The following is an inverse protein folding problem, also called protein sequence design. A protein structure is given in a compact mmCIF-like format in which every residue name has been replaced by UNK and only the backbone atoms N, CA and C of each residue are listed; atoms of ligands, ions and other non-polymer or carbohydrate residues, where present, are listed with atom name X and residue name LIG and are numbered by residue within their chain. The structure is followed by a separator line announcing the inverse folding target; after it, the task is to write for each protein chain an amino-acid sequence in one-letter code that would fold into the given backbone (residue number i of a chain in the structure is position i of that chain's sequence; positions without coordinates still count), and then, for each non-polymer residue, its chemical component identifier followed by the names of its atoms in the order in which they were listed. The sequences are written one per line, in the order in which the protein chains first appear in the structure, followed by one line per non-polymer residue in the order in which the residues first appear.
data_IF_515198531422
#
_entry.id   IF_515198531422
#
_cell.length_a   1.000
_cell.length_b   1.000
_cell.length_c   1.000
_cell.angle_alpha   90.00
_cell.angle_beta   90.00
_cell.angle_gamma   90.00
#
_symmetry.space_group_name_H-M   'P 1'
#
loop_
_entity.id
_entity.type
_entity.pdbx_description
1 polymer ?
#
# COMPACT_ATOMS: atom_id res chain seq x y z
N UNK A 1 21.44 50.31 35.65
CA UNK A 1 21.22 50.45 36.92
C UNK A 1 20.31 48.74 37.39
N UNK A 2 21.59 48.29 38.08
CA UNK A 2 21.67 47.63 39.27
C UNK A 2 20.26 46.95 39.83
N UNK A 3 20.01 45.83 39.86
CA UNK A 3 20.99 44.64 41.09
C UNK A 3 21.03 43.59 41.00
N UNK A 4 21.56 42.35 41.04
CA UNK A 4 22.03 41.40 41.73
C UNK A 4 21.04 41.12 42.76
N UNK A 5 20.84 39.95 43.48
CA UNK A 5 21.13 39.07 44.38
C UNK A 5 20.82 37.48 43.67
N UNK A 6 21.69 36.61 44.34
CA UNK A 6 22.84 35.74 45.06
C UNK A 6 22.06 35.48 46.68
N UNK A 7 22.25 33.96 47.02
CA UNK A 7 22.64 33.23 48.18
C UNK A 7 21.35 32.15 48.58
N UNK A 8 21.62 31.11 48.67
CA UNK A 8 22.48 30.15 49.12
C UNK A 8 22.03 28.74 49.34
N UNK A 9 22.22 27.82 49.38
CA UNK A 9 23.21 26.27 50.37
C UNK A 9 21.73 26.18 51.53
N UNK A 10 21.37 24.81 51.39
CA UNK A 10 21.01 23.77 52.63
C UNK A 10 21.14 22.63 52.07
N UNK A 11 22.71 21.87 52.52
CA UNK A 11 22.83 20.63 52.77
C UNK A 11 21.92 19.85 54.03
N UNK A 12 21.18 18.75 53.76
CA UNK A 12 21.42 17.66 54.84
C UNK A 12 21.02 16.19 54.00
N UNK A 13 22.09 15.67 54.65
CA UNK A 13 22.15 14.28 54.21
C UNK A 13 22.19 13.76 55.83
N UNK A 14 20.80 12.42 55.70
CA UNK A 14 20.90 11.23 56.41
C UNK A 14 20.66 9.96 56.12
N UNK A 15 21.17 9.20 56.27
CA UNK A 15 21.63 7.70 56.23
C UNK A 15 20.55 7.00 57.28
N UNK A 16 19.81 5.99 56.77
CA UNK A 16 19.99 4.75 57.52
C UNK A 16 19.06 3.76 57.15
N UNK A 17 19.32 2.56 56.23
CA UNK A 17 19.98 1.09 57.56
C UNK A 17 19.27 0.05 56.54
N UNK A 18 19.60 -0.85 55.62
CA UNK A 18 19.40 -1.76 55.05
C UNK A 18 18.83 -3.07 56.10
N UNK A 19 17.80 -3.47 55.91
CA UNK A 19 17.69 -4.92 56.43
C UNK A 19 17.61 -5.88 54.84
N UNK A 20 18.35 -7.08 54.72
CA UNK A 20 18.51 -8.41 53.97
C UNK A 20 17.51 -8.89 54.83
N UNK A 21 16.82 -9.69 54.12
CA UNK A 21 16.32 -11.50 54.61
C UNK A 21 16.58 -12.47 53.38
N UNK A 22 17.84 -12.48 53.35
CA UNK A 22 17.77 -14.15 52.34
C UNK A 22 17.22 -15.06 53.24
N UNK A 23 16.28 -15.78 52.63
CA UNK A 23 15.62 -17.31 52.37
C UNK A 23 15.74 -17.93 51.27
N UNK A 24 17.25 -18.63 51.24
CA UNK A 24 17.32 -19.78 50.25
C UNK A 24 16.10 -21.01 50.35
N UNK A 25 15.37 -21.28 49.65
CA UNK A 25 15.61 -22.82 49.60
C UNK A 25 15.44 -23.23 48.32
N UNK A 26 16.53 -24.21 48.02
CA UNK A 26 16.75 -25.13 47.06
C UNK A 26 15.23 -26.18 46.87
N UNK A 27 14.82 -26.76 45.79
CA UNK A 27 14.27 -27.67 45.20
C UNK A 27 12.92 -27.60 44.30
N UNK A 28 13.22 -28.12 42.76
CA UNK A 28 12.23 -28.55 42.51
C UNK A 28 12.15 -28.39 41.01
N UNK A 29 12.93 -28.53 40.41
CA UNK A 29 12.95 -28.83 38.53
C UNK A 29 11.30 -29.50 38.27
N UNK A 30 10.03 -28.73 37.67
CA UNK A 30 9.59 -28.47 37.08
C UNK A 30 9.28 -27.70 35.89
N UNK A 31 9.22 -28.17 34.47
CA UNK A 31 9.11 -27.16 33.83
C UNK A 31 7.96 -27.21 33.18
N UNK A 32 7.38 -26.49 34.04
CA UNK A 32 5.65 -26.14 33.77
C UNK A 32 5.48 -25.02 32.73
N UNK A 33 5.35 -24.84 31.97
CA UNK A 33 5.07 -23.52 30.83
C UNK A 33 3.93 -22.71 31.85
N UNK A 34 4.06 -22.13 32.45
CA UNK A 34 3.09 -20.42 33.25
C UNK A 34 2.44 -19.79 32.15
N UNK A 35 1.28 -20.33 31.58
CA UNK A 35 1.02 -19.71 30.75
C UNK A 35 0.83 -18.32 31.31
N UNK A 36 1.22 -17.81 31.20
CA UNK A 36 1.27 -16.02 31.61
C UNK A 36 0.44 -15.31 30.39
N UNK A 37 -0.50 -14.27 30.73
CA UNK A 37 -1.20 -13.51 29.86
C UNK A 37 -0.93 -12.82 29.12
N UNK A 38 -0.32 -12.62 27.72
CA UNK A 38 0.68 -11.91 26.65
C UNK A 38 -0.51 -10.64 26.27
N UNK A 39 0.05 -9.73 26.35
CA UNK A 39 -0.48 -8.61 25.73
C UNK A 39 0.61 -8.32 24.22
N UNK A 40 -0.08 -8.13 22.93
CA UNK A 40 0.51 -7.73 21.66
C UNK A 40 -0.30 -6.47 21.76
N UNK A 41 1.37 -5.65 20.95
CA UNK A 41 0.87 -4.26 20.51
C UNK A 41 0.52 -4.33 19.30
N UNK A 42 -0.55 -3.83 18.61
CA UNK A 42 -0.38 -3.93 17.16
C UNK A 42 -0.85 -2.38 16.34
N UNK A 43 0.43 -2.16 15.61
CA UNK A 43 0.00 -0.91 14.90
C UNK A 43 -0.79 -1.30 13.50
N UNK A 44 -1.95 0.13 13.58
CA UNK A 44 -2.85 -0.23 12.25
C UNK A 44 -2.70 0.71 12.12
N UNK A 45 -2.47 0.94 10.37
CA UNK A 45 -2.28 2.36 9.33
C UNK A 45 -3.71 2.92 8.65
N UNK A 46 -4.70 1.82 9.69
CA UNK A 46 -6.30 2.27 8.81
C UNK A 46 -6.27 3.11 8.91
N UNK A 47 -6.83 4.35 8.08
CA UNK A 47 -7.26 5.87 7.62
C UNK A 47 -8.39 5.76 7.48
N UNK A 48 -9.51 5.35 6.68
CA UNK A 48 -10.44 5.00 6.46
C UNK A 48 -11.77 4.60 7.36
N UNK A 49 -12.92 5.73 7.92
CA UNK A 49 -13.43 5.29 8.74
C UNK A 49 -13.73 3.62 8.72
N UNK A 50 -15.02 3.25 7.60
CA UNK A 50 -15.22 1.78 7.81
C UNK A 50 -14.26 0.91 8.14
N UNK A 51 -12.69 0.97 7.56
CA UNK A 51 -11.52 0.38 7.93
C UNK A 51 -11.12 -0.10 8.96
N UNK A 52 -11.14 1.60 10.10
CA UNK A 52 -10.76 1.61 11.48
C UNK A 52 -11.66 0.99 12.39
N UNK A 53 -13.13 0.95 11.96
CA UNK A 53 -14.01 0.33 12.63
C UNK A 53 -14.18 -1.28 12.33
N UNK A 54 -13.57 -1.80 11.32
CA UNK A 54 -13.40 -3.36 10.83
C UNK A 54 -12.42 -3.71 11.57
N UNK A 55 -11.33 -3.01 11.83
CA UNK A 55 -10.28 -3.78 12.41
C UNK A 55 -10.35 -3.35 14.30
N UNK A 56 -11.26 -2.62 14.59
CA UNK A 56 -11.32 -2.60 15.89
C UNK A 56 -12.36 -3.64 16.45
N UNK A 57 -13.43 -3.79 15.44
CA UNK A 57 -14.15 -5.27 15.23
C UNK A 57 -13.29 -6.32 15.27
N UNK A 58 -12.57 -6.54 14.84
CA UNK A 58 -11.76 -7.50 14.46
C UNK A 58 -10.54 -8.25 16.00
N UNK A 59 -9.90 -6.94 16.62
CA UNK A 59 -9.17 -7.03 17.89
C UNK A 59 -10.32 -6.70 18.84
N UNK A 60 -11.78 -6.55 19.00
CA UNK A 60 -11.99 -6.41 20.33
C UNK A 60 -13.13 -8.23 19.99
N UNK A 61 -13.40 -8.68 19.08
CA UNK A 61 -13.91 -10.17 18.98
C UNK A 61 -12.82 -11.25 19.17
N UNK A 62 -11.30 -10.77 18.81
CA UNK A 62 -10.19 -11.80 19.23
C UNK A 62 -9.95 -11.75 20.83
N UNK A 63 -10.26 -10.23 21.00
CA UNK A 63 -10.12 -10.67 22.66
C UNK A 63 -10.79 -11.33 23.43
N UNK A 64 -12.62 -11.00 23.03
CA UNK A 64 -13.06 -11.28 23.71
C UNK A 64 -13.05 -13.25 23.43
N UNK A 65 -12.58 -13.67 22.44
CA UNK A 65 -12.31 -15.05 22.49
C UNK A 65 -11.38 -16.22 22.46
N UNK A 66 -10.27 -14.77 23.22
CA UNK A 66 -8.73 -15.40 23.63
C UNK A 66 -7.93 -14.54 24.73
N UNK A 67 -8.65 -14.87 25.87
CA UNK A 67 -8.61 -14.34 27.41
C UNK A 67 -6.84 -14.14 27.63
N UNK A 68 -6.21 -14.55 27.18
CA UNK A 68 -4.90 -15.24 27.85
C UNK A 68 -3.89 -14.57 26.49
N UNK A 69 -4.37 -14.36 25.75
CA UNK A 69 -3.92 -13.72 24.27
C UNK A 69 -4.38 -12.33 24.49
N UNK A 70 -4.14 -11.34 24.36
CA UNK A 70 -4.75 -9.83 24.65
C UNK A 70 -4.05 -9.15 23.17
N UNK A 71 -4.63 -8.12 22.29
CA UNK A 71 -4.35 -7.08 21.05
C UNK A 71 -4.42 -6.06 21.44
N UNK A 72 -4.13 -5.08 21.70
CA UNK A 72 -3.56 -3.40 22.43
C UNK A 72 -3.56 -2.81 20.53
N UNK A 73 -4.50 -2.73 19.84
CA UNK A 73 -4.82 -1.13 18.58
C UNK A 73 -4.14 -0.31 19.27
N UNK A 74 -3.23 0.24 17.91
CA UNK A 74 -2.65 1.63 18.44
C UNK A 74 -2.61 2.24 16.84
N UNK A 75 -2.89 3.16 16.62
CA UNK A 75 -3.55 4.11 15.76
C UNK A 75 -2.01 4.76 14.95
N UNK A 76 -1.46 4.20 13.63
CA UNK A 76 -0.40 4.86 13.00
C UNK A 76 -1.02 5.75 12.30
N UNK A 77 0.00 6.10 11.36
CA UNK A 77 -0.44 7.05 9.69
C UNK A 77 0.98 6.48 8.87
N UNK A 78 0.28 6.54 7.63
CA UNK A 78 0.84 6.03 6.40
C UNK A 78 2.10 7.25 5.92
N UNK A 79 1.70 8.67 6.73
CA UNK A 79 2.64 9.61 6.13
C UNK A 79 3.85 9.29 7.06
N UNK A 80 4.13 8.99 7.92
CA UNK A 80 5.27 9.20 8.95
C UNK A 80 5.34 7.29 9.45
N UNK A 81 4.86 6.82 9.04
CA UNK A 81 5.00 5.34 9.42
C UNK A 81 6.60 4.78 9.14
N UNK A 82 7.07 4.85 8.04
CA UNK A 82 8.81 4.63 7.47
C UNK A 82 9.78 5.17 8.66
N UNK A 83 9.43 6.74 9.46
CA UNK A 83 10.32 7.37 9.93
C UNK A 83 10.58 6.73 11.49
N UNK A 84 9.13 6.68 11.79
CA UNK A 84 8.58 6.23 12.82
C UNK A 84 9.31 4.50 13.34
N UNK A 85 8.77 3.89 12.62
CA UNK A 85 8.99 2.26 12.65
C UNK A 85 11.10 2.12 12.84
N UNK A 86 11.72 3.17 11.86
CA UNK A 86 13.26 3.77 12.00
C UNK A 86 13.63 3.45 13.42
N UNK A 87 12.99 4.58 13.85
CA UNK A 87 12.95 5.19 15.64
C UNK A 87 12.88 3.99 16.18
N UNK A 88 11.69 3.36 16.34
CA UNK A 88 11.16 2.19 17.25
C UNK A 88 12.40 1.06 17.52
N UNK A 89 12.54 0.57 16.01
CA UNK A 89 13.46 -0.36 15.74
C UNK A 89 14.92 -0.15 16.68
N UNK A 90 15.52 1.19 16.49
CA UNK A 90 16.68 1.25 17.05
C UNK A 90 16.17 1.78 18.23
N UNK A 91 15.31 1.98 18.93
CA UNK A 91 14.79 2.06 20.43
C UNK A 91 14.06 0.97 21.31
N UNK A 92 14.65 -0.12 20.44
CA UNK A 92 13.73 -1.08 20.68
C UNK A 92 12.01 -0.98 21.50
N UNK A 93 11.68 -0.28 20.91
CA UNK A 93 9.98 -0.32 21.18
C UNK A 93 9.10 -0.32 20.09
N UNK A 94 9.90 -1.14 19.21
CA UNK A 94 8.53 -1.56 17.95
C UNK A 94 7.42 -2.10 18.58
N UNK A 95 6.21 -1.78 17.53
CA UNK A 95 4.96 -2.96 18.34
C UNK A 95 5.42 -4.35 17.64
N UNK A 96 4.83 -5.02 18.54
CA UNK A 96 4.80 -6.45 18.22
C UNK A 96 4.33 -7.31 16.98
N UNK A 97 3.09 -6.24 16.42
CA UNK A 97 2.17 -6.31 14.96
C UNK A 97 2.45 -5.26 14.18
N UNK A 98 3.17 -5.26 13.36
CA UNK A 98 3.11 -4.31 12.31
C UNK A 98 2.31 -3.94 10.82
N UNK A 99 1.24 -2.73 10.43
CA UNK A 99 0.99 -3.09 9.42
C UNK A 99 1.69 -1.88 8.78
N UNK A 100 1.57 -2.59 6.85
CA UNK A 100 2.74 -1.48 6.22
C UNK A 100 2.42 -2.06 4.60
N UNK A 101 2.88 -1.67 4.08
CA UNK A 101 3.00 -2.04 2.81
C UNK A 101 4.68 -2.87 2.33
N UNK A 102 4.53 -3.51 1.36
CA UNK A 102 5.61 -5.46 1.05
C UNK A 102 7.08 -3.85 0.36
N UNK A 103 6.54 -3.06 -0.24
CA UNK A 103 7.28 -2.16 -0.60
C UNK A 103 8.42 -1.31 0.90
N UNK A 104 7.75 -0.98 1.71
CA UNK A 104 8.40 -0.54 2.91
C UNK A 104 9.58 -1.03 3.72
N UNK A 105 8.63 -2.33 3.70
CA UNK A 105 9.23 -3.22 4.93
C UNK A 105 10.38 -3.84 4.12
N UNK A 106 10.76 -3.78 3.02
CA UNK A 106 11.83 -4.80 2.90
C UNK A 106 12.80 -4.49 3.02
N UNK A 107 13.54 -3.12 3.37
CA UNK A 107 14.52 -2.40 4.12
C UNK A 107 14.77 -2.83 5.60
N UNK A 108 13.26 -3.17 6.31
CA UNK A 108 13.37 -3.63 7.68
C UNK A 108 13.65 -5.52 7.76
N UNK A 109 13.26 -5.85 6.49
CA UNK A 109 13.78 -7.53 6.48
C UNK A 109 15.14 -7.42 6.52
N UNK A 110 15.99 -6.83 5.54
CA UNK A 110 17.42 -7.12 5.07
C UNK A 110 18.04 -6.36 6.63
N UNK A 111 17.45 -5.45 7.76
CA UNK A 111 18.32 -5.57 8.35
C UNK A 111 17.99 -6.19 9.78
N UNK A 112 17.16 -7.13 9.52
CA UNK A 112 16.58 -8.50 10.69
C UNK A 112 15.72 -7.87 11.49
N UNK A 113 14.70 -6.78 11.03
CA UNK A 113 14.03 -6.13 12.19
C UNK A 113 12.54 -6.93 12.40
N UNK A 114 12.26 -7.81 11.44
CA UNK A 114 11.46 -8.42 11.39
C UNK A 114 11.46 -10.09 11.25
N UNK A 115 10.40 -10.70 12.20
CA UNK A 115 10.61 -12.05 12.56
C UNK A 115 9.96 -12.86 11.52
N UNK A 116 11.12 -14.12 11.70
CA UNK A 116 10.72 -15.48 10.54
C UNK A 116 9.29 -15.81 10.74
N UNK A 117 8.55 -15.68 10.18
CA UNK A 117 6.65 -16.34 10.25
C UNK A 117 6.19 -17.70 9.40
N UNK A 118 7.95 -18.19 8.64
CA UNK A 118 7.40 -19.68 7.68
C UNK A 118 6.98 -20.64 8.47
N UNK A 119 7.46 -20.85 9.51
CA UNK A 119 7.02 -21.88 10.47
C UNK A 119 5.46 -21.85 11.04
N UNK A 120 5.07 -20.78 11.66
CA UNK A 120 4.12 -20.53 12.55
C UNK A 120 2.72 -19.96 11.46
N UNK A 121 2.65 -18.91 10.44
CA UNK A 121 1.44 -19.48 9.62
C UNK A 121 0.79 -20.56 9.47
N UNK A 122 -0.44 -20.40 9.23
CA UNK A 122 -1.29 -21.51 8.85
C UNK A 122 -1.13 -22.05 7.57
N UNK A 123 -1.16 -23.58 7.22
CA UNK A 123 -1.01 -23.91 6.24
C UNK A 123 -2.48 -23.11 5.30
N UNK A 124 -3.66 -22.93 5.53
CA UNK A 124 -4.63 -22.26 4.95
C UNK A 124 -3.95 -21.06 4.43
N UNK A 125 -3.70 -19.94 5.43
CA UNK A 125 -2.82 -18.11 4.71
C UNK A 125 -2.31 -18.56 3.88
N UNK A 126 -0.95 -19.67 4.24
CA UNK A 126 -0.13 -20.16 2.77
C UNK A 126 -0.28 -20.44 1.34
N UNK A 127 -1.44 -21.02 1.56
CA UNK A 127 -1.91 -21.63 0.49
C UNK A 127 -3.01 -20.94 -0.71
N UNK A 128 -3.31 -19.75 0.44
CA UNK A 128 -4.68 -18.66 -0.20
C UNK A 128 -4.15 -17.63 -0.70
N UNK A 129 -2.86 -17.39 -0.28
CA UNK A 129 -2.30 -16.59 -0.58
C UNK A 129 -1.83 -16.13 -1.89
N UNK A 130 -2.05 -15.51 -3.36
CA UNK A 130 -1.21 -15.56 -4.22
C UNK A 130 0.46 -15.61 -4.42
N UNK A 131 1.54 -16.30 -4.97
CA UNK A 131 2.66 -16.35 -4.92
C UNK A 131 3.65 -14.73 -5.20
N UNK A 132 2.83 -14.45 -6.33
CA UNK A 132 3.22 -12.85 -6.86
C UNK A 132 3.82 -12.25 -5.09
N UNK A 133 2.35 -12.17 -4.38
CA UNK A 133 2.46 -11.22 -3.18
C UNK A 133 3.23 -11.90 -2.17
N UNK A 134 3.89 -13.63 -1.84
CA UNK A 134 4.42 -14.04 -0.82
C UNK A 134 6.30 -13.67 -1.77
N UNK A 135 6.32 -13.44 -2.74
CA UNK A 135 7.82 -13.30 -3.27
C UNK A 135 8.02 -11.82 -3.22
N UNK A 136 7.12 -10.53 -2.51
CA UNK A 136 7.49 -9.31 -1.93
C UNK A 136 8.04 -9.06 -0.78
N UNK A 137 7.32 -10.09 -0.14
CA UNK A 137 7.48 -10.12 1.65
C UNK A 137 8.42 -11.40 2.10
N UNK A 138 9.38 -11.98 0.84
CA UNK A 138 10.21 -13.16 1.05
C UNK A 138 11.24 -12.97 0.72
N UNK A 139 12.25 -13.50 1.75
CA UNK A 139 13.63 -13.44 1.76
C UNK A 139 14.76 -14.78 2.16
N UNK A 140 15.63 -15.06 1.25
CA UNK A 140 16.15 -16.75 1.73
C UNK A 140 15.28 -17.94 1.84
N UNK A 141 14.24 -17.68 1.20
CA UNK A 141 12.95 -18.82 1.67
C UNK A 141 12.76 -18.65 3.03
N UNK A 142 12.41 -17.53 3.35
CA UNK A 142 11.59 -16.99 4.72
C UNK A 142 11.14 -16.11 4.82
N UNK A 143 9.52 -16.20 5.31
CA UNK A 143 8.63 -15.63 4.82
C UNK A 143 8.65 -14.25 5.86
N UNK A 144 8.61 -13.10 6.07
CA UNK A 144 8.92 -11.76 7.03
C UNK A 144 7.36 -11.13 7.34
N UNK A 145 6.43 -11.15 6.79
CA UNK A 145 5.33 -10.63 6.36
C UNK A 145 4.13 -11.32 6.42
N UNK A 146 2.78 -11.05 6.16
CA UNK A 146 1.70 -11.65 5.75
C UNK A 146 0.75 -10.97 4.79
N UNK A 147 0.99 -10.74 3.75
CA UNK A 147 0.20 -10.01 2.97
C UNK A 147 -1.28 -10.34 2.49
N UNK A 148 -1.84 -9.13 2.86
CA UNK A 148 -3.38 -9.24 3.23
C UNK A 148 -4.27 -8.42 2.60
N UNK A 149 -3.63 -7.27 1.79
CA UNK A 149 -4.60 -6.55 0.98
C UNK A 149 -3.17 -6.08 -0.07
N UNK A 150 -4.58 -6.46 -1.21
CA UNK A 150 -3.53 -5.67 -2.51
C UNK A 150 -4.13 -4.34 -2.92
N UNK A 151 -3.62 -3.46 -3.34
CA UNK A 151 -3.96 -2.24 -4.14
C UNK A 151 -3.79 -2.29 -5.95
N UNK A 152 -4.57 -2.04 -6.50
CA UNK A 152 -4.87 -2.05 -8.02
C UNK A 152 -4.60 -0.52 -8.49
N UNK A 153 -4.43 0.11 -9.59
CA UNK A 153 -4.35 1.28 -10.65
C UNK A 153 -5.82 0.63 -11.48
N UNK A 154 -6.93 1.17 -10.90
CA UNK A 154 -8.38 1.15 -12.15
C UNK A 154 -8.75 2.94 -12.47
N UNK A 155 -9.07 2.46 -13.50
CA UNK A 155 -10.09 3.95 -14.16
C UNK A 155 -11.81 3.71 -13.94
N UNK A 156 -11.36 5.03 -12.83
CA UNK A 156 -13.11 5.46 -12.20
C UNK A 156 -14.47 6.16 -13.49
N UNK A 157 -14.90 5.85 -13.66
CA UNK A 157 -16.09 6.58 -14.74
C UNK A 157 -17.17 7.36 -14.28
N UNK A 158 -17.47 8.71 -14.32
CA UNK A 158 -19.25 9.04 -14.67
C UNK A 158 -19.97 8.42 -15.20
N UNK A 159 -20.45 7.50 -15.41
CA UNK A 159 -21.55 6.84 -15.80
C UNK A 159 -22.71 7.42 -16.86
N UNK A 160 -23.36 8.72 -15.93
CA UNK A 160 -23.94 9.55 -16.55
C UNK A 160 -23.46 10.41 -17.74
N UNK A 161 -22.09 10.68 -17.85
CA UNK A 161 -21.38 11.49 -18.47
C UNK A 161 -21.65 10.59 -20.07
N UNK A 162 -20.68 9.69 -19.62
CA UNK A 162 -20.49 8.10 -20.95
C UNK A 162 -21.60 8.19 -21.58
N UNK A 163 -22.50 8.06 -20.82
CA UNK A 163 -24.18 8.07 -21.56
C UNK A 163 -24.45 8.53 -22.54
N UNK A 164 -24.12 10.38 -21.94
CA UNK A 164 -24.62 11.50 -22.50
C UNK A 164 -23.81 11.86 -23.89
N UNK A 165 -22.75 11.79 -23.78
CA UNK A 165 -21.54 11.28 -24.96
C UNK A 165 -22.06 10.15 -25.82
N UNK A 166 -22.65 9.19 -25.79
CA UNK A 166 -23.17 8.20 -26.21
C UNK A 166 -21.86 7.03 -25.98
N UNK A 167 -21.07 6.84 -24.98
CA UNK A 167 -19.91 6.20 -24.97
C UNK A 167 -20.55 5.04 -24.06
N UNK A 168 -20.04 3.57 -25.01
CA UNK A 168 -20.52 2.68 -24.01
C UNK A 168 -19.53 2.16 -22.84
N UNK A 169 -20.40 2.02 -21.57
CA UNK A 169 -18.89 1.50 -20.67
C UNK A 169 -18.47 0.09 -21.23
N UNK A 170 -17.45 -0.18 -20.93
CA UNK A 170 -16.79 -1.57 -21.45
C UNK A 170 -17.32 -2.57 -20.25
N UNK A 171 -17.69 -3.79 -21.09
CA UNK A 171 -18.04 -4.93 -20.39
C UNK A 171 -17.15 -6.52 -20.20
N UNK A 172 -16.12 -5.65 -21.43
CA UNK A 172 -14.72 -7.31 -21.11
C UNK A 172 -14.40 -7.14 -19.82
N UNK A 173 -13.61 -8.74 -19.75
CA UNK A 173 -12.60 -8.80 -18.58
C UNK A 173 -11.70 -7.86 -18.33
N UNK A 174 -11.02 -6.94 -19.64
CA UNK A 174 -10.24 -6.01 -19.63
C UNK A 174 -10.67 -4.92 -20.74
N UNK A 175 -10.13 -3.74 -20.55
CA UNK A 175 -10.06 -2.76 -21.66
C UNK A 175 -8.54 -2.64 -22.21
N UNK A 176 -8.47 -2.20 -23.15
CA UNK A 176 -7.29 -2.03 -23.89
C UNK A 176 -7.05 -0.10 -23.32
N UNK A 177 -5.72 0.03 -23.41
CA UNK A 177 -5.05 1.40 -22.92
C UNK A 177 -5.65 2.71 -24.82
N UNK A 178 -6.02 1.58 -25.45
CA UNK A 178 -6.16 2.58 -26.73
C UNK A 178 -7.82 3.20 -26.70
N UNK A 179 -8.95 2.10 -26.29
CA UNK A 179 -10.03 1.98 -25.65
C UNK A 179 -9.94 3.42 -24.56
N UNK A 180 -8.88 3.45 -23.47
CA UNK A 180 -9.14 4.56 -22.59
C UNK A 180 -8.92 5.84 -23.60
N UNK A 181 -8.05 5.82 -23.92
CA UNK A 181 -7.42 6.96 -25.21
C UNK A 181 -9.10 7.41 -25.88
N UNK A 182 -9.36 6.75 -26.76
CA UNK A 182 -10.22 6.96 -27.50
C UNK A 182 -11.71 7.59 -26.72
N UNK A 183 -12.40 6.93 -25.76
CA UNK A 183 -12.92 6.97 -24.65
C UNK A 183 -12.82 8.38 -24.34
N UNK A 184 -11.75 8.67 -24.01
CA UNK A 184 -11.02 10.19 -22.91
C UNK A 184 -11.47 11.25 -24.30
N UNK A 185 -10.58 11.28 -25.81
CA UNK A 185 -11.06 12.20 -26.32
C UNK A 185 -12.37 12.02 -26.82
N UNK A 186 -12.88 10.97 -26.58
CA UNK A 186 -14.84 11.38 -27.20
C UNK A 186 -15.43 12.05 -25.90
N UNK A 187 -15.06 12.34 -24.51
CA UNK A 187 -15.77 12.60 -23.51
C UNK A 187 -14.96 13.91 -23.24
N UNK A 188 -14.21 14.38 -24.19
CA UNK A 188 -13.41 16.07 -24.24
C UNK A 188 -14.46 16.75 -24.64
N UNK A 189 -14.64 17.84 -24.40
CA UNK A 189 -15.58 18.86 -24.90
C UNK A 189 -15.50 20.27 -23.68
N UNK A 190 -16.27 21.37 -24.60
CA UNK A 190 -15.62 22.40 -23.70
C UNK A 190 -16.46 22.12 -22.29
N UNK A 191 -15.70 22.86 -20.95
CA UNK A 191 -15.67 22.78 -20.18
C UNK A 191 -15.82 21.51 -18.97
N UNK A 192 -15.44 20.48 -20.13
CA UNK A 192 -14.98 18.41 -20.01
C UNK A 192 -14.13 18.43 -20.38
N UNK A 193 -13.29 17.17 -18.98
CA UNK A 193 -12.20 16.87 -19.64
C UNK A 193 -12.32 15.02 -19.63
N UNK A 194 -11.71 14.32 -20.71
CA UNK A 194 -12.38 12.81 -20.54
C UNK A 194 -11.46 12.17 -19.37
N UNK A 195 -10.31 12.94 -19.04
CA UNK A 195 -9.91 11.87 -18.25
C UNK A 195 -9.17 13.10 -17.34
N UNK A 196 -9.03 12.93 -16.02
CA UNK A 196 -8.45 13.09 -14.79
C UNK A 196 -7.43 12.31 -14.28
N UNK A 197 -6.53 12.74 -13.46
CA UNK A 197 -5.36 11.69 -13.18
C UNK A 197 -4.36 12.24 -11.94
N UNK A 198 -4.08 11.96 -11.13
CA UNK A 198 -2.99 12.48 -9.93
C UNK A 198 -1.58 12.15 -10.46
N UNK A 199 -0.81 13.27 -11.22
CA UNK A 199 0.44 12.73 -11.44
C UNK A 199 1.86 13.77 -11.21
N UNK A 200 0.88 14.02 -9.50
CA UNK A 200 2.34 14.65 -9.17
C UNK A 200 3.57 13.96 -8.60
N UNK A 201 2.83 12.74 -8.65
CA UNK A 201 4.14 11.83 -7.98
C UNK A 201 4.23 10.26 -8.92
N UNK A 202 3.84 10.29 -9.77
CA UNK A 202 4.08 9.81 -10.95
C UNK A 202 4.71 8.19 -11.28
N UNK A 203 5.92 8.03 -10.78
CA UNK A 203 6.37 7.08 -10.89
C UNK A 203 5.79 5.61 -10.50
N UNK A 204 4.86 5.42 -8.85
CA UNK A 204 4.33 4.04 -8.90
C UNK A 204 3.72 3.45 -10.25
N UNK A 205 2.66 5.00 -10.66
CA UNK A 205 2.19 4.50 -11.38
C UNK A 205 2.77 3.60 -12.90
N UNK A 206 3.69 4.92 -13.28
CA UNK A 206 4.51 4.45 -14.27
C UNK A 206 4.96 2.86 -14.37
N UNK A 207 5.72 2.99 -13.29
CA UNK A 207 5.97 1.52 -12.69
C UNK A 207 5.23 0.08 -12.65
N UNK A 208 4.05 0.56 -12.37
CA UNK A 208 3.05 -0.55 -12.03
C UNK A 208 2.74 -1.05 -13.47
N UNK A 209 1.77 0.50 -13.97
CA UNK A 209 1.13 0.27 -15.46
C UNK A 209 2.08 -0.09 -16.37
N UNK A 210 3.24 0.06 -16.43
CA UNK A 210 4.12 0.36 -17.59
C UNK A 210 3.81 -1.81 -17.62
N UNK A 211 3.95 -2.38 -16.41
CA UNK A 211 4.14 -4.24 -16.77
C UNK A 211 2.66 -4.68 -17.92
N UNK A 212 1.74 -3.37 -17.99
CA UNK A 212 0.71 -4.05 -19.34
C UNK A 212 1.53 -4.10 -20.14
N UNK A 213 2.87 -3.77 -20.69
CA UNK A 213 3.45 -3.96 -21.94
C UNK A 213 4.86 -4.61 -21.16
N UNK A 214 4.86 -4.96 -20.50
CA UNK A 214 6.09 -6.08 -20.29
C UNK A 214 7.03 -4.98 -20.05
N UNK A 215 7.17 -3.46 -19.19
CA UNK A 215 8.17 -2.45 -19.24
C UNK A 215 8.29 -2.92 -17.83
N UNK A 216 9.56 -3.25 -17.40
CA UNK A 216 9.46 -3.99 -16.70
C UNK A 216 10.45 -2.96 -15.02
N UNK A 217 11.33 -2.23 -16.08
CA UNK A 217 12.77 -1.03 -16.05
C UNK A 217 13.76 -1.47 -15.03
N UNK A 218 13.40 -3.12 -14.04
CA UNK A 218 14.35 -3.18 -13.64
C UNK A 218 14.54 -4.87 -13.97
N UNK A 219 15.97 -5.10 -13.60
CA UNK A 219 15.95 -6.76 -13.83
C UNK A 219 17.11 -6.79 -12.53
N UNK A 220 16.76 -8.13 -11.76
CA UNK A 220 17.84 -8.60 -10.93
C UNK A 220 17.23 -8.36 -9.41
N UNK A 221 17.87 -8.02 -8.25
CA UNK A 221 17.39 -7.92 -6.94
C UNK A 221 18.34 -7.30 -6.18
N UNK A 222 18.24 -6.36 -5.12
CA UNK A 222 19.09 -6.21 -4.20
C UNK A 222 20.39 -5.31 -4.56
N UNK A 223 20.87 -5.52 -4.20
CA UNK A 223 22.52 -4.42 -4.71
C UNK A 223 22.62 -4.90 -6.37
N UNK A 224 22.16 -5.74 -6.77
CA UNK A 224 22.47 -6.06 -8.31
C UNK A 224 21.70 -5.57 -9.42
N UNK A 225 20.21 -5.33 -8.72
CA UNK A 225 19.13 -4.42 -9.64
C UNK A 225 19.79 -3.91 -10.50
N UNK A 226 19.47 -4.01 -11.84
CA UNK A 226 20.27 -3.44 -13.31
C UNK A 226 18.88 -2.18 -13.37
N UNK A 227 18.48 -1.47 -14.13
CA UNK A 227 17.79 -0.49 -14.85
C UNK A 227 17.98 -0.97 -16.59
N UNK A 228 16.77 -0.69 -17.06
CA UNK A 228 16.48 -0.78 -18.85
C UNK A 228 15.65 0.19 -18.89
N UNK A 229 15.90 0.92 -19.97
CA UNK A 229 14.75 1.92 -20.28
C UNK A 229 14.60 1.50 -21.69
N UNK A 230 13.26 1.25 -22.23
CA UNK A 230 12.83 1.08 -24.20
C UNK A 230 11.68 1.15 -24.10
N UNK A 231 11.37 0.82 -25.10
CA UNK A 231 9.89 1.47 -26.42
C UNK A 231 8.91 0.32 -24.88
N UNK A 232 8.92 -0.75 -24.22
CA UNK A 232 8.03 -1.39 -23.38
C UNK A 232 8.19 -0.03 -21.88
N UNK A 233 8.77 -0.27 -21.66
CA UNK A 233 8.90 1.34 -20.55
C UNK A 233 8.46 2.44 -20.72
N UNK A 234 8.66 2.99 -22.25
CA UNK A 234 8.03 4.14 -22.40
C UNK A 234 6.36 4.37 -23.13
N UNK A 235 5.60 3.00 -22.98
CA UNK A 235 4.49 2.95 -23.41
C UNK A 235 3.85 3.48 -22.57
N UNK A 236 3.50 3.75 -21.35
CA UNK A 236 2.39 4.68 -20.41
C UNK A 236 2.90 5.63 -20.21
N UNK A 237 4.07 6.40 -20.64
CA UNK A 237 4.44 8.51 -20.24
C UNK A 237 4.29 8.76 -21.29
N UNK A 238 4.21 7.78 -22.89
CA UNK A 238 4.01 8.40 -24.48
C UNK A 238 3.12 8.74 -24.28
N UNK A 239 1.65 7.81 -24.18
CA UNK A 239 0.36 7.40 -23.79
C UNK A 239 -0.23 8.61 -23.32
N UNK A 240 0.54 8.85 -21.73
CA UNK A 240 -0.03 10.22 -20.90
C UNK A 240 0.37 11.50 -21.79
N UNK A 241 1.74 11.70 -22.39
CA UNK A 241 1.93 12.69 -23.06
C UNK A 241 1.39 12.57 -24.21
N UNK A 242 0.80 11.95 -24.81
CA UNK A 242 -0.33 12.30 -26.30
C UNK A 242 -1.43 12.54 -25.73
N UNK A 243 -2.19 11.92 -24.69
CA UNK A 243 -3.74 12.61 -24.47
C UNK A 243 -3.46 13.50 -23.77
N UNK A 244 -2.36 14.71 -23.45
CA UNK A 244 -2.06 15.70 -22.73
C UNK A 244 -2.00 16.44 -23.77
N UNK A 245 -1.35 16.55 -24.74
CA UNK A 245 -0.89 17.20 -25.39
C UNK A 245 -1.50 17.33 -27.18
N UNK A 246 -1.56 16.12 -27.74
CA UNK A 246 -1.66 15.79 -28.74
C UNK A 246 -3.70 15.70 -29.14
N UNK A 247 -4.34 14.74 -27.43
CA UNK A 247 -5.29 14.62 -27.88
C UNK A 247 -6.17 16.14 -26.86
N UNK A 248 -5.87 16.31 -26.08
CA UNK A 248 -6.04 17.73 -25.06
C UNK A 248 -6.68 16.97 -24.23
N UNK A 249 -7.22 15.83 -24.04
CA UNK A 249 -8.20 14.51 -23.17
C UNK A 249 -8.07 14.32 -22.33
N UNK A 250 -6.86 14.85 -21.17
CA UNK A 250 -6.42 14.49 -20.12
C UNK A 250 -6.34 16.44 -19.44
N UNK A 251 -7.36 16.68 -18.39
CA UNK A 251 -7.34 17.57 -17.59
C UNK A 251 -5.83 18.21 -17.34
N UNK A 252 -5.66 19.68 -17.84
CA UNK A 252 -3.88 20.04 -17.58
C UNK A 252 -3.25 20.19 -16.00
N UNK A 253 -4.54 20.45 -15.14
CA UNK A 253 -4.40 20.26 -13.64
C UNK A 253 -3.59 18.93 -12.97
N UNK A 254 -4.18 17.73 -13.70
CA UNK A 254 -3.78 16.42 -13.36
C UNK A 254 -2.28 16.44 -13.02
N UNK A 255 -1.24 17.11 -13.76
CA UNK A 255 0.17 16.85 -13.50
C UNK A 255 0.98 16.99 -12.51
N UNK A 256 -0.33 18.16 -11.50
CA UNK A 256 0.49 19.05 -10.26
C UNK A 256 -0.80 18.10 -8.83
N UNK A 257 -1.37 17.16 -9.51
CA UNK A 257 -2.26 16.61 -8.35
C UNK A 257 -1.91 15.96 -7.98
N UNK A 258 -1.90 15.47 -6.46
CA UNK A 258 -2.53 14.24 -5.73
C UNK A 258 -3.41 12.94 -6.45
N UNK A 259 -3.81 11.88 -6.43
CA UNK A 259 -4.47 11.08 -6.26
C UNK A 259 -5.81 11.62 -5.94
N UNK A 260 -5.85 12.13 -4.88
CA UNK A 260 -7.35 12.19 -4.30
C UNK A 260 -7.76 13.80 -4.79
N UNK A 261 -6.73 14.61 -5.10
CA UNK A 261 -7.04 15.78 -5.38
C UNK A 261 -7.75 16.10 -6.97
N UNK A 262 -8.01 14.90 -7.53
CA UNK A 262 -9.19 14.88 -8.47
C UNK A 262 -9.73 15.10 -8.46
N UNK A 263 -10.64 14.63 -6.98
CA UNK A 263 -12.05 14.18 -7.16
C UNK A 263 -12.47 15.19 -6.95
N UNK A 264 -12.79 16.32 -6.34
CA UNK A 264 -14.07 17.53 -6.43
C UNK A 264 -14.28 17.99 -8.12
N UNK A 265 -12.93 17.70 -8.88
CA UNK A 265 -13.09 18.04 -11.00
C UNK A 265 -14.09 17.03 -11.13
N UNK A 266 -13.63 15.40 -10.79
CA UNK A 266 -14.30 14.32 -11.10
C UNK A 266 -16.06 14.44 -10.87
N UNK A 267 -16.29 14.78 -9.29
CA UNK A 267 -17.74 15.10 -9.22
C UNK A 267 -18.28 16.04 -9.32
N UNK A 268 -17.37 17.47 -10.08
CA UNK A 268 -18.56 18.34 -10.50
C UNK A 268 -18.54 18.05 -11.77
N UNK A 269 -18.27 17.04 -12.59
CA UNK A 269 -18.20 16.65 -13.82
C UNK A 269 -17.67 17.24 -14.73
N UNK A 270 -16.31 18.05 -14.32
CA UNK A 270 -15.40 18.06 -14.96
C UNK A 270 -14.43 17.54 -15.74
N UNK A 271 -14.64 15.75 -15.77
CA UNK A 271 -13.95 14.91 -15.67
C UNK A 271 -14.98 13.38 -16.03
N UNK A 272 -14.78 12.87 -17.40
CA UNK A 272 -15.75 12.01 -17.63
C UNK A 272 -15.18 10.90 -16.61
N UNK A 273 -13.61 10.66 -16.65
CA UNK A 273 -13.13 9.52 -15.91
C UNK A 273 -11.81 9.70 -15.23
N UNK A 274 -11.20 9.18 -14.13
CA UNK A 274 -10.30 9.39 -13.65
C UNK A 274 -9.59 8.05 -13.54
N UNK A 275 -7.83 8.06 -12.99
CA UNK A 275 -7.50 7.11 -13.05
C UNK A 275 -7.00 7.41 -11.75
N UNK A 276 -7.00 5.92 -10.75
CA UNK A 276 -6.43 6.33 -9.72
C UNK A 276 -6.23 3.96 -8.77
N UNK A 277 -5.57 4.64 -7.39
CA UNK A 277 -5.85 3.88 -6.81
C UNK A 277 -7.15 3.00 -6.21
N UNK A 278 -7.43 1.64 -6.34
CA UNK A 278 -9.10 1.34 -6.15
C UNK A 278 -9.56 1.76 -4.83
N UNK A 279 -8.52 2.19 -3.44
CA UNK A 279 -8.92 2.74 -2.42
C UNK A 279 -10.12 3.68 -2.35
N UNK A 280 -9.57 4.87 -4.04
CA UNK A 280 -9.97 6.04 -4.14
C UNK A 280 -12.09 5.88 -4.46
N UNK A 281 -12.22 4.47 -4.55
CA UNK A 281 -13.42 4.15 -4.54
C UNK A 281 -14.56 4.59 -2.92
N UNK A 282 -13.66 4.54 -2.01
CA UNK A 282 -14.54 4.70 -0.44
C UNK A 282 -14.62 5.95 -0.67
N UNK A 283 -13.66 6.77 -0.76
CA UNK A 283 -13.85 7.98 -0.66
C UNK A 283 -15.01 8.75 -1.60
N UNK A 284 -14.95 8.09 -3.02
CA UNK A 284 -15.90 8.62 -4.03
C UNK A 284 -17.68 8.17 -3.41
N UNK A 285 -17.61 6.90 -2.70
CA UNK A 285 -18.90 6.67 -2.78
C UNK A 285 -19.29 7.31 -1.05
N UNK A 286 -18.35 7.70 0.12
CA UNK A 286 -18.68 8.18 1.01
C UNK A 286 -19.01 9.83 0.97
N UNK A 287 -17.99 10.64 -0.20
CA UNK A 287 -17.93 12.50 -0.63
C UNK A 287 -18.66 12.92 -1.73
N UNK A 288 -19.06 11.39 -2.66
CA UNK A 288 -19.90 12.06 -3.89
C UNK A 288 -21.00 12.44 -3.82
N UNK A 289 -22.02 13.40 -4.52
CA UNK A 289 -23.20 13.51 -4.26
C UNK A 289 -23.92 12.43 -4.58
N UNK A 290 -25.28 12.40 -4.03
CA UNK A 290 -26.11 10.86 -3.82
C UNK A 290 -26.54 10.77 -5.36
N UNK A 291 -26.52 11.76 -6.53
CA UNK A 291 -26.75 12.25 -7.58
C UNK A 291 -25.79 11.48 -8.51
N UNK A 292 -24.56 11.13 -7.94
CA UNK A 292 -23.15 10.96 -9.04
C UNK A 292 -23.43 9.40 -9.01
N UNK A 293 -23.33 9.52 -10.09
CA UNK A 293 -23.47 7.45 -10.78
C UNK A 293 -22.06 7.35 -11.34
N UNK A 294 -21.52 6.24 -11.08
CA UNK A 294 -20.69 5.83 -11.13
C UNK A 294 -19.87 4.56 -10.95
N UNK A 295 -18.86 3.74 -11.66
CA UNK A 295 -18.64 2.78 -11.82
C UNK A 295 -16.49 2.89 -12.09
N UNK A 296 -16.30 1.32 -11.06
CA UNK A 296 -15.14 1.06 -12.18
C UNK A 296 -15.03 0.07 -13.71
N UNK A 297 -14.15 0.41 -14.39
CA UNK A 297 -14.32 0.04 -15.61
C UNK A 297 -13.38 -1.69 -15.49
N UNK A 298 -13.34 -2.31 -16.36
CA UNK A 298 -12.51 -3.34 -16.27
C UNK A 298 -10.81 -3.16 -16.53
N UNK A 299 -10.01 -3.82 -15.64
CA UNK A 299 -8.67 -3.73 -16.00
C UNK A 299 -8.34 -2.99 -17.33
N UNK A 300 -6.98 -2.27 -16.97
CA UNK A 300 -6.25 -1.81 -18.41
C UNK A 300 -5.01 -3.00 -18.72
N UNK A 301 -4.98 -3.33 -20.10
CA UNK A 301 -4.76 -4.02 -20.50
C UNK A 301 -4.02 -3.38 -22.13
N UNK A 302 -3.04 -3.80 -22.00
CA UNK A 302 -1.36 -3.28 -23.03
C UNK A 302 -1.63 -4.87 -23.75
N UNK A 303 -0.17 -5.57 -23.88
CA UNK A 303 -0.20 -6.89 -23.99
C UNK A 303 -0.39 -8.11 -22.89
N UNK A 304 -0.52 -7.59 -22.12
CA UNK A 304 -1.03 -8.15 -20.52
C UNK A 304 -1.84 -7.16 -20.16
N UNK A 305 -2.54 -7.48 -18.70
CA UNK A 305 -3.13 -6.23 -17.57
C UNK A 305 -2.26 -6.64 -16.48
N UNK A 306 -1.30 -7.19 -16.34
CA UNK A 306 -0.48 -7.41 -15.53
C UNK A 306 0.07 -5.26 -14.45
N UNK A 307 0.00 -5.96 -13.27
CA UNK A 307 0.15 -4.48 -12.35
C UNK A 307 1.36 -5.25 -11.04
N UNK A 308 2.33 -3.90 -10.37
CA UNK A 308 2.88 -4.89 -9.63
C UNK A 308 1.96 -4.87 -8.26
N UNK A 309 2.17 -6.33 -7.57
CA UNK A 309 1.73 -6.71 -6.66
C UNK A 309 2.67 -5.87 -5.13
N UNK A 310 1.54 -5.05 -5.22
CA UNK A 310 1.42 -4.11 -3.58
C UNK A 310 1.20 -4.35 -2.71
N UNK A 311 1.01 -5.26 -1.67
CA UNK A 311 0.43 -5.75 -1.07
C UNK A 311 0.20 -4.71 0.48
N UNK A 312 -0.75 -4.53 0.92
CA UNK A 312 -0.40 -4.16 2.58
C UNK A 312 -0.29 -5.71 3.21
N UNK A 313 0.37 -5.04 4.18
CA UNK A 313 0.91 -6.52 4.78
C UNK A 313 1.10 -6.50 6.50
N UNK A 314 0.85 -7.59 7.10
CA UNK A 314 1.07 -7.24 8.76
C UNK A 314 2.32 -8.39 9.04
N UNK A 315 3.41 -7.56 9.86
CA UNK A 315 4.33 -8.19 9.88
C UNK A 315 5.03 -8.29 11.46
N UNK A 316 5.47 -8.77 11.96
CA UNK A 316 6.18 -9.02 13.39
C UNK A 316 7.49 -8.97 14.13
N UNK A 317 7.91 -7.46 14.48
CA UNK A 317 8.87 -7.34 15.19
C UNK A 317 9.31 -8.63 15.40
N UNK A 318 10.96 -8.58 14.98
CA UNK A 318 11.60 -9.81 15.75
C UNK A 318 12.26 -9.18 17.21
N UNK A 319 11.95 -8.21 17.81
CA UNK A 319 11.96 -7.80 19.56
C UNK A 319 10.88 -8.35 20.06
N UNK A 320 9.65 -8.60 19.51
CA UNK A 320 8.37 -8.89 20.17
C UNK A 320 8.32 -10.33 21.23
N UNK A 321 9.49 -11.30 20.90
CA UNK A 321 8.94 -12.50 21.83
C UNK A 321 8.05 -13.46 21.59
N UNK A 322 6.78 -12.76 21.24
CA UNK A 322 6.10 -13.59 20.82
C UNK A 322 5.48 -13.90 19.74
N UNK A 323 6.39 -14.00 18.67
CA UNK A 323 5.88 -14.27 17.32
C UNK A 323 4.70 -15.41 17.16
N UNK A 324 4.53 -16.55 17.64
CA UNK A 324 3.78 -17.32 17.28
C UNK A 324 2.66 -16.67 17.64
N UNK A 325 2.23 -16.21 19.14
CA UNK A 325 0.82 -15.55 19.34
C UNK A 325 0.42 -14.63 18.40
N UNK A 326 1.64 -13.61 17.96
CA UNK A 326 0.83 -12.92 16.66
C UNK A 326 0.75 -12.84 15.61
N UNK A 327 1.41 -14.52 15.42
CA UNK A 327 0.98 -15.10 13.81
C UNK A 327 -0.38 -15.32 14.33
N UNK A 328 -0.87 -16.51 15.59
CA UNK A 328 -2.21 -16.60 15.90
C UNK A 328 -3.00 -15.73 15.41
N UNK A 329 -3.01 -14.47 15.91
CA UNK A 329 -3.13 -13.36 15.70
C UNK A 329 -3.77 -12.52 14.13
N UNK A 330 -2.90 -13.10 13.58
CA UNK A 330 -2.57 -12.59 12.10
C UNK A 330 -3.63 -13.84 11.27
N UNK A 331 -3.71 -15.04 11.67
CA UNK A 331 -3.90 -15.99 10.84
C UNK A 331 -5.70 -15.63 11.23
N UNK A 332 -5.98 -15.09 12.69
CA UNK A 332 -7.43 -15.10 12.44
C UNK A 332 -7.74 -13.70 12.07
N UNK A 333 -7.05 -12.50 11.65
CA UNK A 333 -7.48 -11.49 11.21
C UNK A 333 -7.72 -11.64 9.58
N UNK A 334 -6.56 -13.09 9.04
CA UNK A 334 -6.52 -13.42 8.07
C UNK A 334 -7.70 -13.99 7.14
N UNK A 335 -8.47 -14.41 8.14
CA UNK A 335 -10.27 -15.37 7.88
C UNK A 335 -10.79 -14.87 7.16
N UNK A 336 -11.34 -15.82 5.81
CA UNK A 336 -12.20 -14.97 5.18
C UNK A 336 -13.36 -13.97 5.49
N UNK A 337 -13.84 -13.74 6.73
CA UNK A 337 -15.40 -12.70 6.75
C UNK A 337 -14.34 -11.91 7.29
N UNK A 338 -13.28 -12.21 8.14
CA UNK A 338 -12.32 -10.41 8.86
C UNK A 338 -11.48 -9.90 7.56
N UNK A 339 -10.97 -10.36 6.51
CA UNK A 339 -10.30 -9.49 5.55
C UNK A 339 -11.50 -9.44 4.59
N UNK A 340 -12.44 -9.87 4.49
CA UNK A 340 -13.57 -9.15 3.63
C UNK A 340 -14.54 -7.68 4.46
N UNK A 341 -14.30 -7.70 5.40
CA UNK A 341 -14.51 -6.58 6.10
C UNK A 341 -13.53 -5.69 5.59
N UNK A 342 -12.68 -5.94 6.43
CA UNK A 342 -11.48 -5.08 6.32
C UNK A 342 -11.19 -4.28 4.59
N UNK A 343 -11.41 -5.24 3.99
CA UNK A 343 -11.08 -5.07 1.95
C UNK A 343 -12.49 -4.13 1.66
N UNK A 344 -13.65 -4.37 2.30
CA UNK A 344 -15.00 -3.30 1.86
C UNK A 344 -14.65 -2.43 2.31
N UNK A 345 -14.15 -2.02 3.43
CA UNK A 345 -13.62 -0.52 4.40
C UNK A 345 -12.66 0.07 3.78
N UNK A 346 -11.46 -0.29 2.72
CA UNK A 346 -10.76 0.17 2.38
C UNK A 346 -10.46 0.61 0.53
N UNK A 347 -11.62 -0.42 -0.07
CA UNK A 347 -12.14 -0.69 -1.03
C UNK A 347 -10.84 -1.37 -2.02
N UNK A 348 -9.94 -2.32 -1.52
CA UNK A 348 -9.05 -2.62 -1.84
C UNK A 348 -9.22 -4.66 -1.65
N UNK A 349 -8.24 -5.09 -2.65
CA UNK A 349 -8.48 -6.77 -3.19
C UNK A 349 -7.82 -7.42 -1.92
N UNK A 350 -9.07 -8.30 -1.05
CA UNK A 350 -8.69 -9.36 -0.44
C UNK A 350 -7.63 -10.59 -1.45
N UNK A 351 -6.24 -10.69 -0.48
CA UNK A 351 -5.42 -11.38 -1.01
C UNK A 351 -5.84 -12.67 -1.28
N UNK A 352 -7.10 -13.23 -0.10
CA UNK A 352 -7.50 -14.98 -0.52
C UNK A 352 -8.72 -14.54 -1.65
N UNK A 353 -8.93 -16.10 -1.73
CA UNK A 353 -9.65 -16.49 -2.79
C UNK A 353 -11.12 -16.63 -1.60
N UNK A 354 -10.89 -16.80 -1.00
CA UNK A 354 -12.39 -16.93 0.18
C UNK A 354 -13.22 -15.16 0.78
N UNK A 355 -12.04 -15.05 1.29
CA UNK A 355 -12.29 -13.11 1.26
C UNK A 355 -12.63 -12.99 -0.21
N UNK A 356 -12.57 -12.63 -1.33
CA UNK A 356 -12.90 -11.95 -2.64
C UNK A 356 -14.30 -12.70 -3.05
N UNK A 357 -14.70 -13.95 -2.92
CA UNK A 357 -16.01 -14.33 -2.91
C UNK A 357 -16.60 -14.12 -2.01
N UNK A 358 -16.17 -13.26 -0.32
CA UNK A 358 -17.08 -12.88 0.58
C UNK A 358 -17.24 -11.71 0.47
N UNK A 359 -16.87 -10.51 -0.28
CA UNK A 359 -16.60 -9.37 -0.47
C UNK A 359 -17.62 -9.33 -1.76
N UNK A 360 -17.75 -10.22 -3.13
CA UNK A 360 -18.57 -10.33 -3.74
C UNK A 360 -19.84 -10.69 -3.89
N UNK A 361 -20.06 -11.68 -2.98
CA UNK A 361 -21.27 -12.17 -1.96
C UNK A 361 -21.94 -10.89 -1.74
N UNK A 362 -21.02 -9.93 -0.32
CA UNK A 362 -21.67 -9.21 0.33
C UNK A 362 -21.88 -7.78 -0.57
N UNK A 363 -21.09 -7.28 -1.61
CA UNK A 363 -21.45 -6.20 -2.51
C UNK A 363 -22.15 -6.55 -3.93
N UNK A 364 -22.45 -7.73 -3.86
CA UNK A 364 -23.02 -8.06 -4.64
C UNK A 364 -22.46 -7.48 -6.43
N UNK A 365 -21.41 -6.91 -6.17
CA UNK A 365 -20.24 -6.42 -7.59
C UNK A 365 -20.80 -4.93 -7.78
N UNK A 366 -21.73 -4.27 -7.37
CA UNK A 366 -22.04 -3.24 -7.32
C UNK A 366 -20.97 -1.97 -6.86
N UNK A 367 -21.35 -1.22 -8.03
CA UNK A 367 -20.06 0.34 -8.05
C UNK A 367 -18.89 -0.12 -8.77
N UNK A 368 -18.71 -1.51 -9.07
CA UNK A 368 -17.39 -2.02 -10.04
C UNK A 368 -16.53 -2.84 -9.21
N UNK A 369 -17.23 -3.40 -7.71
CA UNK A 369 -16.74 -4.05 -7.06
C UNK A 369 -16.18 -5.93 -7.98
N UNK A 370 -17.00 -6.10 -8.88
CA UNK A 370 -16.52 -6.87 -9.95
C UNK A 370 -15.18 -7.03 -10.26
N UNK A 371 -15.45 -5.76 -11.25
CA UNK A 371 -14.08 -5.26 -12.02
C UNK A 371 -12.72 -5.16 -10.96
N UNK A 372 -12.97 -4.51 -9.68
CA UNK A 372 -12.03 -4.50 -8.82
C UNK A 372 -11.39 -5.79 -8.80
N UNK A 373 -12.28 -6.64 -7.85
CA UNK A 373 -12.01 -7.81 -7.50
C UNK A 373 -11.52 -9.24 -8.60
N UNK A 374 -11.42 -8.78 -10.42
CA UNK A 374 -10.76 -9.35 -10.98
C UNK A 374 -9.43 -8.81 -11.02
N UNK A 375 -9.14 -7.87 -10.73
CA UNK A 375 -7.93 -7.38 -10.75
C UNK A 375 -6.46 -8.01 -10.06
N UNK A 376 -7.75 -8.79 -8.93
CA UNK A 376 -6.22 -9.54 -8.03
C UNK A 376 -5.35 -10.79 -9.18
N UNK A 377 -6.20 -11.36 -10.37
CA UNK A 377 -5.03 -12.35 -11.45
C UNK A 377 -4.19 -11.47 -11.77
N UNK A 378 -4.35 -10.30 -11.98
CA UNK A 378 -3.15 -9.59 -12.87
C UNK A 378 -1.95 -8.87 -11.90
N UNK A 379 -2.09 -9.15 -10.69
CA UNK A 379 -1.17 -8.83 -9.56
C UNK A 379 0.45 -9.75 -9.88
N UNK A 380 1.14 -9.35 -10.43
CA UNK A 380 2.44 -9.71 -10.14
C UNK A 380 3.57 -9.67 -9.73
N UNK A 381 4.64 -9.82 -8.82
CA UNK A 381 5.72 -9.56 -8.40
C UNK A 381 6.96 -8.86 -9.39
N UNK A 382 7.10 -7.70 -9.09
CA UNK A 382 7.82 -6.72 -10.40
C UNK A 382 9.47 -6.25 -9.90
N UNK A 383 10.34 -6.46 -10.92
CA UNK A 383 11.55 -6.68 -10.34
C UNK A 383 12.02 -4.91 -9.85
N UNK A 384 11.49 -3.92 -9.48
CA UNK A 384 11.91 -3.12 -8.82
C UNK A 384 11.60 -3.13 -6.94
N UNK A 385 10.49 -3.81 -7.20
CA UNK A 385 10.24 -4.10 -5.34
C UNK A 385 11.22 -4.57 -4.40
N UNK A 386 12.10 -5.05 -5.15
CA UNK A 386 13.57 -5.83 -4.56
C UNK A 386 14.47 -5.34 -5.19
N UNK A 387 14.61 -3.84 -5.12
CA UNK A 387 15.83 -3.44 -5.96
C UNK A 387 16.12 -2.31 -4.36
N UNK A 388 17.59 -2.84 -4.09
CA UNK A 388 17.52 -2.22 -2.63
C UNK A 388 17.28 -0.43 -2.93
N UNK A 389 18.20 -0.18 -3.58
CA UNK A 389 17.96 1.72 -3.72
C UNK A 389 16.83 2.16 -4.48
N UNK A 390 16.11 1.55 -5.11
CA UNK A 390 14.73 1.91 -5.54
C UNK A 390 13.84 3.14 -4.83
N UNK A 391 13.78 3.01 -3.20
CA UNK A 391 13.02 4.21 -2.90
C UNK A 391 13.99 5.72 -3.15
N UNK A 392 15.33 5.56 -2.92
CA UNK A 392 16.28 6.53 -3.47
C UNK A 392 15.82 7.33 -4.12
N UNK A 393 16.17 6.18 -5.76
CA UNK A 393 16.14 6.53 -6.92
C UNK A 393 14.53 7.26 -7.34
N UNK A 394 13.71 6.47 -6.82
CA UNK A 394 12.33 6.52 -7.13
C UNK A 394 11.81 8.20 -6.50
N UNK A 395 12.57 9.03 -5.39
CA UNK A 395 12.00 9.92 -4.86
C UNK A 395 12.74 10.96 -5.56
N UNK A 396 14.43 10.85 -5.83
CA UNK A 396 15.36 11.71 -5.89
C UNK A 396 15.31 12.25 -7.93
N UNK A 397 15.44 11.07 -8.34
CA UNK A 397 15.68 11.10 -9.94
C UNK A 397 14.09 10.90 -10.64
N UNK A 398 13.61 9.83 -10.26
CA UNK A 398 12.40 9.12 -11.79
C UNK A 398 11.30 9.86 -11.28
N UNK A 399 10.66 10.42 -10.03
CA UNK A 399 9.51 11.32 -9.97
C UNK A 399 10.04 12.58 -10.67
N UNK A 400 10.88 13.15 -9.99
CA UNK A 400 11.32 14.41 -10.96
C UNK A 400 11.46 14.71 -12.49
N UNK A 401 11.91 13.60 -13.06
CA UNK A 401 12.05 13.20 -14.58
C UNK A 401 10.98 12.78 -15.13
N UNK A 402 9.93 12.07 -14.83
CA UNK A 402 8.77 12.09 -15.14
C UNK A 402 7.74 13.28 -15.50
N UNK A 403 7.88 14.12 -14.26
CA UNK A 403 6.81 15.36 -13.81
C UNK A 403 7.75 16.12 -15.00
N UNK A 404 8.93 16.18 -15.47
CA UNK A 404 9.27 16.98 -16.54
C UNK A 404 9.28 16.59 -18.07
N UNK A 405 9.25 15.34 -18.31
CA UNK A 405 8.36 15.03 -19.35
C UNK A 405 6.84 15.31 -19.63
N UNK A 406 6.45 14.91 -18.45
CA UNK A 406 4.92 15.22 -18.71
C UNK A 406 4.65 16.42 -18.49
N UNK A 407 5.62 17.13 -18.12
CA UNK A 407 5.47 18.73 -18.59
C UNK A 407 5.93 19.39 -19.57
N UNK A 408 6.25 18.37 -20.69
CA UNK A 408 6.76 18.84 -21.85
C UNK A 408 8.17 19.67 -22.08
N UNK A 409 8.85 18.94 -20.99
CA UNK A 409 10.22 20.21 -20.84
C UNK A 409 11.23 19.37 -21.29
N UNK A 410 11.54 18.01 -21.35
CA UNK A 410 12.50 16.90 -21.67
C UNK A 410 12.22 16.38 -22.46
N UNK A 411 12.53 15.51 -23.37
CA UNK A 411 12.08 14.52 -24.63
C UNK A 411 12.17 13.56 -24.17
N UNK A 412 11.58 12.54 -24.84
CA UNK A 412 11.35 11.05 -24.37
C UNK A 412 12.89 10.21 -23.95
N UNK A 413 14.01 10.83 -24.78
CA UNK A 413 15.19 10.10 -24.75
C UNK A 413 15.93 10.94 -23.70
N UNK A 414 15.82 12.25 -23.09
CA UNK A 414 16.38 12.89 -22.12
C UNK A 414 15.51 12.19 -20.84
N UNK A 415 14.70 11.82 -20.91
CA UNK A 415 13.58 10.56 -20.08
C UNK A 415 14.51 9.37 -19.72
N UNK A 416 14.49 8.86 -20.58
CA UNK A 416 15.45 7.28 -20.50
C UNK A 416 16.86 7.50 -19.85
N UNK A 417 17.49 8.41 -20.33
CA UNK A 417 18.92 8.50 -20.09
C UNK A 417 19.02 9.09 -18.59
N UNK A 418 18.13 10.43 -17.82
CA UNK A 418 17.79 10.23 -16.67
C UNK A 418 17.32 9.56 -15.61
N UNK A 419 16.58 8.53 -15.93
CA UNK A 419 16.49 7.47 -15.35
C UNK A 419 17.95 6.61 -15.12
N UNK A 420 18.46 6.01 -16.16
CA UNK A 420 19.29 5.46 -16.17
C UNK A 420 20.82 6.06 -15.62
N UNK A 421 20.77 7.09 -16.04
CA UNK A 421 21.76 7.53 -15.34
C UNK A 421 21.82 7.48 -13.77
N UNK A 422 20.45 8.45 -13.16
CA UNK A 422 20.11 7.94 -12.20
C UNK A 422 20.47 7.20 -11.44
N UNK A 423 20.14 5.98 -11.70
CA UNK A 423 20.34 4.84 -10.89
C UNK A 423 21.93 4.54 -10.82
N UNK A 424 22.60 4.89 -11.71
CA UNK A 424 24.23 4.28 -11.63
C UNK A 424 24.97 5.77 -10.45
N UNK A 425 23.84 7.01 -10.34
CA UNK A 425 24.57 7.75 -9.49
C UNK A 425 24.26 7.00 -8.06
N UNK A 426 22.90 6.85 -7.34
CA UNK A 426 22.39 6.14 -6.12
C UNK A 426 22.95 4.71 -5.74
N UNK A 427 23.28 4.03 -6.70
CA UNK A 427 23.99 2.84 -6.61
C UNK A 427 25.77 3.32 -6.72
N UNK A 428 26.41 4.45 -6.55
CA UNK A 428 27.57 4.41 -6.31
C UNK A 428 28.05 5.03 -4.41
#
# INVERSE_FOLDING_TARGET
MRTRSVVALGAAALAATALVSACSSSGGDNGGSSGGKVTLQFQSLAFQKPTIAAVKDIVDSWNSSHPDIQVKLEQGSWDSVHDQLVTQFAGGTAPDIIQDDAADISGFISQGYLADLSGDLSSSVKNSVPQGSWDTVSQDGKIYAAPYLLQSYVVFANTDLLKADGITVPSGQTMSWDDLQTMAKQATKSGTYGLGWGLKSPTATMMTLGLNFDGKYFSGSGQDAKISVGDNENQVPERIHAMAYDDKSIDPTSLTQSGTDVLPSFYAGKQAMIVGGNYVAQQISEEAPKSFHWTVLPPLAGTSADQAADPQVLAVSQASGHTKQATEFIDYFMSADNLAKVAMGDWLIPTTDSARAAVQKATGGANGWTQTLAGAQYQVSAPFQTATNYPQWKDQIATPAFQQYLANKISLQDLDQKLTDGWSQVNQ
#
